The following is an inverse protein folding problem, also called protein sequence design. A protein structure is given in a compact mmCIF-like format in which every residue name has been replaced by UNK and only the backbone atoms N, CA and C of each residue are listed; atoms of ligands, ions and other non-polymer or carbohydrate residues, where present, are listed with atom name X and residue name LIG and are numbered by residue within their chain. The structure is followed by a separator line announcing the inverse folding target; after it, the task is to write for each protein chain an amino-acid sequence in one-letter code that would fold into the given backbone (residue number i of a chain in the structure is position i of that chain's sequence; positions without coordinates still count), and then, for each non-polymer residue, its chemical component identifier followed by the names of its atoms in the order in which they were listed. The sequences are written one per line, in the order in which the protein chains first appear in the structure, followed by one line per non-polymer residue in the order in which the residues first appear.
data_IF_803059418988
#
_entry.id   IF_803059418988
#
_cell.length_a   1.000
_cell.length_b   1.000
_cell.length_c   1.000
_cell.angle_alpha   90.00
_cell.angle_beta   90.00
_cell.angle_gamma   90.00
#
_symmetry.space_group_name_H-M   'P 1'
#
loop_
_entity.id
_entity.type
_entity.pdbx_description
1 polymer ?
#
# COMPACT_ATOMS: atom_id res chain seq x y z
N UNK A 1 -2.29 0.73 15.14
CA UNK A 1 -2.85 -0.50 14.30
C UNK A 1 -2.93 -1.04 13.12
N UNK A 2 -3.58 -0.29 12.27
CA UNK A 2 -3.30 -1.04 10.87
C UNK A 2 -1.87 0.27 10.23
N UNK A 3 -1.82 1.16 10.69
CA UNK A 3 -0.53 1.90 9.88
C UNK A 3 0.86 0.99 10.69
N UNK A 4 0.63 0.10 11.83
CA UNK A 4 2.02 -0.43 12.31
C UNK A 4 1.85 -2.10 11.58
N UNK A 5 0.40 -2.65 11.25
CA UNK A 5 0.45 -3.55 10.50
C UNK A 5 1.17 -3.47 8.86
N UNK A 6 0.69 -2.84 8.63
CA UNK A 6 1.63 -2.40 6.58
C UNK A 6 3.27 -2.27 7.32
N UNK A 7 3.44 -1.39 8.19
CA UNK A 7 5.01 -1.39 8.51
C UNK A 7 5.74 -2.80 8.76
N UNK A 8 4.96 -3.65 9.80
CA UNK A 8 5.78 -4.80 9.65
C UNK A 8 5.13 -5.49 8.43
N UNK A 9 3.91 -5.92 7.70
CA UNK A 9 3.98 -6.92 6.64
C UNK A 9 5.03 -6.07 5.20
N UNK A 10 4.65 -4.99 5.40
CA UNK A 10 5.72 -4.13 3.83
C UNK A 10 7.37 -4.57 4.21
N UNK A 11 8.06 -4.95 5.84
CA UNK A 11 9.87 -5.10 6.26
C UNK A 11 9.42 -6.96 6.02
N UNK A 12 8.94 -7.40 6.40
CA UNK A 12 8.47 -9.21 6.31
C UNK A 12 8.37 -9.38 4.56
N UNK A 13 7.43 -8.85 3.81
CA UNK A 13 7.54 -9.00 2.34
C UNK A 13 7.95 -8.21 1.05
N UNK A 14 7.79 -6.64 1.55
CA UNK A 14 8.44 -6.29 0.13
C UNK A 14 9.84 -5.72 0.52
N UNK A 15 9.99 -5.21 1.55
CA UNK A 15 11.56 -5.34 2.13
C UNK A 15 12.59 -6.18 1.53
N UNK A 16 12.33 -7.36 1.41
CA UNK A 16 13.03 -8.68 0.80
C UNK A 16 12.93 -8.74 -0.40
N UNK A 17 12.23 -8.01 -1.20
CA UNK A 17 12.26 -8.58 -3.06
C UNK A 17 13.30 -7.51 -3.17
N UNK A 18 13.76 -6.10 -2.42
CA UNK A 18 15.03 -5.01 -3.25
C UNK A 18 15.97 -5.09 -2.26
N UNK A 19 16.34 -5.48 -0.98
CA UNK A 19 16.61 -5.31 0.15
C UNK A 19 16.90 -4.05 0.76
N UNK A 20 15.91 -2.92 0.76
CA UNK A 20 15.66 -1.72 0.44
C UNK A 20 14.18 -1.49 1.40
N UNK A 21 14.34 -0.77 2.30
CA UNK A 21 13.58 -0.29 3.38
C UNK A 21 12.50 0.50 2.21
N UNK A 22 10.93 0.55 2.39
CA UNK A 22 10.12 1.23 1.77
C UNK A 22 9.33 1.67 2.56
N UNK A 23 8.64 2.95 1.97
CA UNK A 23 8.07 3.50 3.13
C UNK A 23 7.17 2.88 4.09
N UNK A 24 6.94 3.88 5.39
CA UNK A 24 6.16 3.17 6.88
C UNK A 24 5.78 4.59 7.20
N UNK A 25 4.65 3.97 8.08
CA UNK A 25 3.46 4.83 8.79
C UNK A 25 4.20 5.71 9.94
N UNK A 26 5.26 4.67 10.77
CA UNK A 26 5.80 4.74 12.05
C UNK A 26 4.98 5.14 12.86
N UNK A 27 4.02 4.28 12.89
CA UNK A 27 2.62 5.22 13.63
C UNK A 27 2.49 3.99 14.69
N UNK A 28 2.91 4.34 16.13
CA UNK A 28 3.54 3.45 17.32
C UNK A 28 2.47 2.35 17.67
N UNK A 29 1.64 2.55 17.87
CA UNK A 29 0.08 1.35 18.18
C UNK A 29 0.94 -0.05 17.69
N UNK A 30 0.77 -0.69 18.41
CA UNK A 30 1.37 -1.86 18.52
C UNK A 30 0.55 -2.78 18.65
N UNK A 31 0.93 -4.54 18.07
CA UNK A 31 -0.11 -5.44 18.44
C UNK A 31 -0.81 -5.48 20.10
N UNK A 32 -1.82 -5.53 19.70
CA UNK A 32 -2.51 -5.27 21.27
C UNK A 32 -3.40 -6.87 21.60
N UNK A 33 -3.16 -7.87 20.88
CA UNK A 33 -3.30 -9.25 21.13
C UNK A 33 -4.59 -9.07 20.27
N UNK A 34 -5.92 -8.43 20.58
CA UNK A 34 -6.93 -8.43 19.67
C UNK A 34 -7.48 -9.19 18.80
N UNK A 35 -8.82 -9.91 18.96
CA UNK A 35 -9.20 -10.15 18.24
C UNK A 35 -9.20 -9.22 16.53
N UNK A 36 -9.67 -8.49 16.89
CA UNK A 36 -9.52 -7.10 16.01
C UNK A 36 -8.29 -7.11 15.52
N UNK A 37 -7.49 -6.87 15.66
CA UNK A 37 -5.57 -6.84 15.35
C UNK A 37 -5.83 -8.49 14.49
N UNK A 38 -5.49 -9.51 14.99
CA UNK A 38 -5.18 -10.27 14.26
C UNK A 38 -6.11 -10.92 12.58
N UNK A 39 -7.66 -9.94 13.36
CA UNK A 39 -8.19 -10.36 11.97
C UNK A 39 -7.72 -9.30 10.53
N UNK A 40 -7.40 -8.13 11.06
CA UNK A 40 -7.07 -7.13 10.34
C UNK A 40 -5.17 -7.36 9.65
N UNK A 41 -4.81 -7.80 10.28
CA UNK A 41 -3.63 -8.56 10.21
C UNK A 41 -3.58 -9.73 9.06
N UNK A 42 -4.51 -10.51 9.11
CA UNK A 42 -4.35 -11.48 8.69
C UNK A 42 -4.97 -11.16 7.07
N UNK A 43 -5.92 -10.28 6.90
CA UNK A 43 -6.51 -9.54 5.95
C UNK A 43 -5.11 -8.58 5.42
N UNK A 44 -4.17 -8.15 5.79
CA UNK A 44 -3.49 -7.04 5.34
C UNK A 44 -2.57 -8.43 4.65
N UNK A 45 -2.40 -9.69 5.41
CA UNK A 45 -1.32 -9.96 5.21
C UNK A 45 -1.58 -11.04 3.49
N UNK A 46 -2.92 -11.65 3.41
CA UNK A 46 -3.60 -11.88 2.14
C UNK A 46 -3.42 -10.65 1.33
N UNK A 47 -3.43 -9.80 1.74
CA UNK A 47 -3.22 -9.15 0.52
C UNK A 47 -1.88 -9.07 0.07
N UNK A 48 -0.87 -8.80 0.85
CA UNK A 48 0.73 -8.40 0.48
C UNK A 48 0.94 -10.18 -0.42
N UNK A 49 0.54 -10.81 0.67
CA UNK A 49 0.64 -12.49 0.09
C UNK A 49 0.39 -12.89 -1.75
N UNK A 50 -0.73 -12.44 -2.01
CA UNK A 50 -1.26 -12.47 -3.81
C UNK A 50 -0.72 -11.40 -4.27
N UNK A 51 -0.16 -10.43 -3.76
CA UNK A 51 0.35 -9.33 -4.52
C UNK A 51 2.09 -9.70 -5.11
N UNK A 52 2.95 -10.86 -4.28
CA UNK A 52 3.76 -11.01 -4.60
C UNK A 52 3.86 -12.66 -5.12
N UNK A 53 2.83 -13.26 -5.41
CA UNK A 53 2.55 -14.85 -5.70
C UNK A 53 2.90 -14.59 -7.17
N UNK A 54 4.12 -15.41 -7.09
CA UNK A 54 4.56 -15.64 -8.49
C UNK A 54 3.56 -16.42 -9.88
N UNK A 55 2.73 -17.05 -9.27
CA UNK A 55 2.07 -17.94 -10.18
C UNK A 55 0.66 -16.98 -10.84
N UNK A 56 0.32 -16.67 -9.88
CA UNK A 56 -0.86 -15.95 -10.29
C UNK A 56 -1.22 -14.35 -10.10
N UNK A 57 -0.07 -13.93 -9.32
CA UNK A 57 0.27 -12.34 -9.87
C UNK A 57 0.04 -11.55 -10.68
N UNK A 58 -0.70 -10.90 -11.22
CA UNK A 58 -0.41 -10.53 -12.80
C UNK A 58 0.53 -9.06 -12.77
N UNK A 59 0.78 -8.48 -11.53
CA UNK A 59 1.30 -7.26 -11.47
C UNK A 59 3.13 -7.99 -10.07
N UNK A 60 3.97 -7.06 -10.61
CA UNK A 60 5.05 -7.04 -9.61
C UNK A 60 5.75 -6.12 -9.53
N UNK A 61 6.05 -5.71 -8.37
CA UNK A 61 7.14 -4.49 -7.61
C UNK A 61 8.32 -4.01 -8.82
N UNK A 62 8.70 -2.90 -9.05
CA UNK A 62 10.35 -2.69 -9.34
C UNK A 62 10.66 -1.31 -8.64
N UNK A 63 11.79 -0.86 -8.38
CA UNK A 63 12.56 0.01 -8.09
C UNK A 63 11.91 1.34 -9.23
N UNK A 64 11.45 2.60 -8.31
CA UNK A 64 11.20 3.83 -9.04
C UNK A 64 12.70 4.66 -9.23
N UNK A 65 12.79 4.82 -10.35
CA UNK A 65 14.34 5.71 -10.28
C UNK A 65 13.50 7.10 -10.43
N UNK A 66 12.81 7.56 -11.17
CA UNK A 66 12.20 8.85 -11.22
C UNK A 66 11.41 9.47 -10.51
N UNK A 67 10.77 8.74 -9.53
CA UNK A 67 10.51 9.67 -7.77
C UNK A 67 11.39 9.64 -7.13
N UNK A 68 12.58 9.17 -7.17
CA UNK A 68 13.59 9.17 -6.20
C UNK A 68 13.97 10.96 -5.90
N UNK A 69 14.08 11.11 -4.63
CA UNK A 69 14.08 12.04 -4.10
C UNK A 69 15.48 12.29 -3.33
N UNK A 70 16.41 12.83 -3.51
CA UNK A 70 18.20 12.63 -2.67
C UNK A 70 18.10 12.18 -1.29
N UNK A 71 17.30 13.24 -0.60
CA UNK A 71 16.99 12.78 1.07
C UNK A 71 16.09 11.92 1.55
N UNK A 72 15.60 11.45 0.27
CA UNK A 72 14.09 10.26 1.01
C UNK A 72 14.56 8.80 1.61
N UNK A 73 14.52 8.56 2.66
CA UNK A 73 15.57 7.57 3.42
C UNK A 73 14.75 6.13 2.78
N UNK A 74 13.71 6.48 1.96
CA UNK A 74 13.14 4.88 1.68
C UNK A 74 13.13 5.17 0.33
N UNK A 75 12.80 3.41 -0.27
CA UNK A 75 13.62 3.21 -1.76
C UNK A 75 11.69 3.46 -2.00
N UNK A 76 11.75 4.31 -3.16
CA UNK A 76 10.28 4.49 -3.86
C UNK A 76 9.96 3.01 -5.09
N UNK A 77 8.95 2.46 -5.22
CA UNK A 77 9.04 1.24 -5.76
C UNK A 77 7.59 1.36 -6.97
N UNK A 78 7.77 0.98 -7.57
CA UNK A 78 6.54 1.08 -8.68
C UNK A 78 6.10 -0.35 -8.94
N UNK A 79 4.54 -0.45 -9.11
CA UNK A 79 3.72 -1.62 -9.56
C UNK A 79 4.02 -2.04 -11.35
N UNK A 80 3.97 -2.59 -11.98
CA UNK A 80 4.35 -3.13 -13.19
C UNK A 80 3.19 -4.47 -13.54
N UNK A 81 2.80 -4.51 -15.09
CA UNK A 81 1.89 -5.73 -15.10
C UNK A 81 3.10 -6.61 -15.53
N UNK A 82 3.15 -8.19 -15.13
CA UNK A 82 3.76 -8.81 -15.70
C UNK A 82 3.56 -9.65 -17.12
N UNK A 83 1.97 -9.45 -17.19
CA UNK A 83 1.39 -9.57 -18.74
C UNK A 83 0.79 -8.76 -18.73
N UNK A 84 -0.07 -8.59 -20.04
CA UNK A 84 -1.24 -8.07 -20.84
C UNK A 84 -2.59 -8.33 -20.41
N UNK A 85 -2.93 -6.92 -19.20
CA UNK A 85 -4.05 -7.08 -18.72
C UNK A 85 -5.04 -6.88 -19.69
N UNK A 86 -6.46 -7.55 -19.67
CA UNK A 86 -7.59 -6.98 -20.66
C UNK A 86 -8.43 -5.92 -19.79
N UNK A 87 -8.87 -4.71 -20.61
CA UNK A 87 -9.82 -3.91 -20.17
C UNK A 87 -10.69 -4.41 -19.16
N UNK A 88 -11.19 -3.73 -18.27
CA UNK A 88 -12.40 -3.78 -17.01
C UNK A 88 -11.73 -5.12 -16.04
N UNK A 89 -10.54 -5.58 -16.39
CA UNK A 89 -9.85 -6.58 -15.48
C UNK A 89 -10.11 -5.81 -14.19
N UNK A 90 -10.61 -6.72 -13.03
CA UNK A 90 -10.19 -6.04 -11.96
C UNK A 90 -8.79 -7.33 -11.15
N UNK A 91 -8.59 -6.52 -10.71
CA UNK A 91 -6.57 -6.54 -9.90
C UNK A 91 -7.05 -6.72 -8.09
N UNK A 92 -7.12 -8.15 -8.28
CA UNK A 92 -7.48 -8.59 -6.89
C UNK A 92 -5.91 -8.40 -5.66
N UNK A 93 -5.00 -8.47 -6.58
CA UNK A 93 -3.67 -8.51 -6.02
C UNK A 93 -3.20 -7.11 -5.96
N UNK A 94 -3.87 -5.83 -6.30
CA UNK A 94 -3.86 -4.60 -6.07
C UNK A 94 -4.79 -4.15 -5.18
N UNK A 95 -5.03 -4.72 -3.54
CA UNK A 95 -6.24 -4.21 -3.22
C UNK A 95 -5.39 -3.51 -1.93
N UNK A 96 -6.43 -2.47 -1.09
CA UNK A 96 -5.67 -1.82 0.70
C UNK A 96 -7.10 -1.82 1.28
N UNK A 97 -6.50 -1.35 2.42
CA UNK A 97 -7.79 -0.72 3.22
C UNK A 97 -7.48 0.87 3.10
N UNK A 98 -8.99 1.47 3.46
CA UNK A 98 -9.19 2.99 3.76
C UNK A 98 -9.41 3.02 5.06
N UNK A 99 -8.58 3.55 6.07
CA UNK A 99 -8.85 3.96 7.18
C UNK A 99 -8.88 5.32 7.64
N UNK A 100 -10.07 6.00 8.29
CA UNK A 100 -10.36 7.65 8.85
C UNK A 100 -8.57 8.04 9.30
N UNK A 101 -7.87 9.20 8.87
CA UNK A 101 -6.38 9.60 9.17
C UNK A 101 -6.91 10.91 9.84
N UNK A 102 -6.70 11.35 11.03
CA UNK A 102 -6.64 12.42 11.69
C UNK A 102 -5.23 13.71 11.11
N UNK A 103 -5.87 14.72 10.89
CA UNK A 103 -4.54 15.45 10.64
C UNK A 103 -3.29 15.67 11.33
N UNK A 104 -3.59 15.53 13.03
CA UNK A 104 -2.48 15.60 14.16
C UNK A 104 -1.75 14.06 14.24
N UNK A 105 -1.90 13.40 13.10
CA UNK A 105 -1.61 12.15 12.65
C UNK A 105 -0.21 11.94 11.97
N UNK A 106 -0.19 13.01 11.23
CA UNK A 106 0.15 13.29 9.98
C UNK A 106 1.62 14.12 10.14
N UNK A 107 2.68 13.31 9.74
CA UNK A 107 3.90 13.92 9.52
C UNK A 107 4.50 13.84 8.09
N UNK A 108 4.25 15.11 7.62
CA UNK A 108 4.82 15.49 6.21
C UNK A 108 6.13 15.00 5.60
N UNK A 109 5.94 14.08 4.49
CA UNK A 109 7.40 13.40 4.14
C UNK A 109 7.41 12.03 4.90
N UNK A 110 7.03 11.94 5.81
CA UNK A 110 7.09 10.79 6.60
C UNK A 110 5.75 9.48 6.48
N UNK A 111 4.82 9.79 6.53
CA UNK A 111 3.91 8.96 6.52
C UNK A 111 2.11 9.75 5.57
N UNK A 112 2.88 11.07 4.71
CA UNK A 112 1.13 11.09 3.92
C UNK A 112 1.32 10.36 2.37
N UNK A 113 2.19 10.12 2.31
CA UNK A 113 2.30 9.41 0.73
C UNK A 113 1.70 7.96 0.12
N UNK A 114 0.27 8.05 0.94
CA UNK A 114 -1.03 7.40 0.06
C UNK A 114 -2.23 8.08 1.09
N UNK A 115 -2.17 9.25 1.28
CA UNK A 115 -3.43 9.83 1.55
C UNK A 115 -4.81 10.43 0.85
N UNK A 116 -5.62 9.85 0.88
CA UNK A 116 -6.94 10.17 -0.08
C UNK A 116 -7.92 10.62 0.80
N UNK A 117 -8.75 12.14 0.21
CA UNK A 117 -9.72 12.60 0.60
C UNK A 117 -10.97 11.31 0.28
N UNK A 118 -12.00 10.67 0.92
CA UNK A 118 -13.08 10.34 0.71
C UNK A 118 -14.29 11.18 0.95
N UNK A 119 -14.32 11.51 -0.72
CA UNK A 119 -15.57 12.38 -0.82
C UNK A 119 -17.17 11.93 0.20
N UNK A 120 -17.37 10.26 0.19
CA UNK A 120 -18.45 9.49 0.46
C UNK A 120 -18.54 9.78 2.15
N UNK A 121 -17.44 10.03 2.92
CA UNK A 121 -17.38 10.27 4.67
C UNK A 121 -16.64 11.43 4.62
N UNK A 122 -16.13 12.26 3.66
CA UNK A 122 -15.97 13.68 4.29
C UNK A 122 -14.86 13.54 5.32
N UNK A 123 -14.00 13.19 4.93
CA UNK A 123 -12.83 12.93 5.53
C UNK A 123 -11.66 12.38 5.03
N UNK A 124 -10.73 12.72 5.25
CA UNK A 124 -8.71 12.17 5.30
C UNK A 124 -8.50 10.86 5.44
N UNK A 125 -8.42 10.11 4.30
CA UNK A 125 -8.36 8.33 4.99
C UNK A 125 -6.72 8.59 4.59
N UNK A 126 -6.27 7.25 5.26
CA UNK A 126 -4.60 6.62 4.91
C UNK A 126 -5.20 5.46 4.16
N UNK A 127 -4.66 5.15 2.80
CA UNK A 127 -4.84 3.92 1.93
C UNK A 127 -3.14 3.37 2.32
N UNK A 128 -3.78 1.86 2.67
CA UNK A 128 -2.38 1.00 3.30
C UNK A 128 -2.94 -0.50 2.62
N UNK A 129 -1.72 -1.16 2.15
CA UNK A 129 -1.97 -2.46 1.40
C UNK A 129 -0.70 -2.07 -0.14
N UNK A 130 -1.11 -3.44 -1.00
CA UNK A 130 -0.24 -3.20 -2.23
C UNK A 130 -0.90 -2.24 -2.63
N UNK A 131 -1.97 -1.72 -3.71
CA UNK A 131 -2.38 -0.60 -3.81
C UNK A 131 -1.69 0.72 -3.38
N UNK A 132 -1.29 1.08 -1.87
CA UNK A 132 -0.62 2.17 -1.92
C UNK A 132 0.89 2.25 -2.86
N UNK A 133 1.93 1.16 -3.54
CA UNK A 133 2.46 1.35 -4.28
C UNK A 133 2.16 1.87 -6.01
N UNK A 134 0.93 2.13 -6.25
CA UNK A 134 0.41 2.61 -7.66
C UNK A 134 0.62 3.97 -7.46
N UNK A 135 1.60 3.93 -8.49
CA UNK A 135 1.70 5.77 -8.48
C UNK A 135 0.84 6.50 -9.65
N UNK A 136 0.76 7.65 -9.21
CA UNK A 136 -0.16 8.77 -9.76
C UNK A 136 0.23 9.06 -11.50
N UNK A 137 -0.19 8.66 -12.55
CA UNK A 137 -0.38 9.44 -13.39
C UNK A 137 -1.87 10.09 -14.20
N UNK A 138 -1.44 10.76 -14.80
CA UNK A 138 -2.75 12.00 -15.48
C UNK A 138 -3.78 11.46 -16.52
N UNK A 139 -2.60 10.58 -17.22
CA UNK A 139 -3.20 9.61 -18.02
C UNK A 139 -3.55 8.45 -17.16
N UNK A 140 -3.97 7.34 -16.68
CA UNK A 140 -3.86 6.38 -16.12
C UNK A 140 -4.69 5.13 -16.83
N UNK A 141 -3.87 4.33 -16.70
CA UNK A 141 -4.29 3.06 -17.26
C UNK A 141 -5.70 2.39 -16.60
N UNK A 142 -5.57 2.40 -15.03
CA UNK A 142 -6.43 1.89 -14.16
C UNK A 142 -6.80 2.84 -13.52
N UNK A 143 -8.09 2.05 -12.44
CA UNK A 143 -8.76 2.95 -11.71
C UNK A 143 -9.59 2.72 -10.69
N UNK A 144 -9.29 3.16 -9.70
CA UNK A 144 -9.61 2.44 -8.35
C UNK A 144 -11.30 1.90 -8.31
N UNK A 145 -11.27 0.59 -7.74
CA UNK A 145 -13.10 0.52 -7.47
C UNK A 145 -13.27 0.03 -6.18
N UNK A 146 -14.38 0.26 -5.66
CA UNK A 146 -14.72 -0.09 -4.57
C UNK A 146 -15.55 -1.28 -4.68
N UNK A 147 -15.12 -2.36 -3.21
CA UNK A 147 -16.37 -3.76 -3.65
C UNK A 147 -17.52 -3.45 -3.21
N UNK A 148 -18.38 -3.35 -4.00
CA UNK A 148 -19.74 -3.03 -3.89
C UNK A 148 -20.45 -4.32 -2.99
#
# INVERSE_FOLDING_TARGET
MLGHIGDKLTAEIVHLIFNHIVHKTNLTTPNDGTGRYKKMDQVQRNMYSMSVDQGESRIEYKLCEYLCQSDDPFAHIMVVAKRHIKKNTKLKELSAQLFPFAEKYVVKGVNDFSMIYSQLHKQQCLLLGPLAFVNHSCTPNCKFNKKI
#
